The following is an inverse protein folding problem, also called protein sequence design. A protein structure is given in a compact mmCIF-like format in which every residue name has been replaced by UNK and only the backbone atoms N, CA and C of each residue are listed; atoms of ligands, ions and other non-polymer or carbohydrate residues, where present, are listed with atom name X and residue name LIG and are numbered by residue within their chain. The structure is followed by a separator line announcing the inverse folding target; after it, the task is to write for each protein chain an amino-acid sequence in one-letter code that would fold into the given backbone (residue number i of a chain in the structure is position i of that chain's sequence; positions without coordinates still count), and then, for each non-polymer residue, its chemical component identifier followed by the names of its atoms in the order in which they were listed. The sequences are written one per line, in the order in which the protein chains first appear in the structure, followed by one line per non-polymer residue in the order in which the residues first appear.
data_IF_691307522855
#
_entry.id   IF_691307522855
#
_cell.length_a   1.000
_cell.length_b   1.000
_cell.length_c   1.000
_cell.angle_alpha   90.00
_cell.angle_beta   90.00
_cell.angle_gamma   90.00
#
_symmetry.space_group_name_H-M   'P 1'
#
loop_
_entity.id
_entity.type
_entity.pdbx_description
1 polymer ?
#
# COMPACT_ATOMS: atom_id res chain seq x y z
N UNK A 1 -15.65 -12.85 10.49
CA UNK A 1 -17.01 -11.02 10.47
C UNK A 1 -17.53 -10.84 11.97
N UNK A 2 -17.20 -10.51 12.46
CA UNK A 2 -18.37 -9.92 13.94
C UNK A 2 -18.81 -8.61 14.15
N UNK A 3 -19.72 -8.32 14.07
CA UNK A 3 -19.97 -6.63 14.01
C UNK A 3 -19.22 -6.13 15.47
N UNK A 4 -19.51 -6.76 16.48
CA UNK A 4 -19.68 -6.61 18.04
C UNK A 4 -18.43 -7.22 18.20
N UNK A 5 -17.63 -6.93 19.90
CA UNK A 5 -16.52 -7.52 20.56
C UNK A 5 -17.14 -8.52 21.46
N UNK A 6 -18.75 -8.84 21.56
CA UNK A 6 -19.23 -9.86 22.15
C UNK A 6 -19.88 -10.73 21.51
N UNK A 7 -19.70 -10.53 20.12
CA UNK A 7 -20.10 -11.74 19.19
C UNK A 7 -19.34 -12.85 18.81
N UNK A 8 -19.54 -13.74 18.38
CA UNK A 8 -18.79 -15.03 17.95
C UNK A 8 -18.44 -14.12 16.10
N UNK A 9 -17.37 -14.49 16.28
CA UNK A 9 -16.88 -15.10 14.51
C UNK A 9 -17.56 -15.81 13.84
N UNK A 10 -18.22 -15.20 12.66
CA UNK A 10 -18.57 -15.91 11.55
C UNK A 10 -18.17 -15.81 10.63
N UNK A 11 -17.77 -17.15 9.45
CA UNK A 11 -17.19 -17.24 7.97
C UNK A 11 -18.10 -16.62 7.20
N UNK A 12 -17.71 -15.60 6.41
CA UNK A 12 -17.97 -14.86 5.77
C UNK A 12 -17.76 -15.33 3.96
N UNK A 13 -16.87 -15.54 3.62
CA UNK A 13 -16.37 -15.46 2.31
C UNK A 13 -15.27 -17.45 2.88
N UNK A 14 -15.60 -17.91 2.17
CA UNK A 14 -14.19 -19.24 1.68
C UNK A 14 -13.86 -19.15 0.16
N UNK A 15 -12.35 -18.92 -0.17
CA UNK A 15 -12.56 -19.18 -1.52
C UNK A 15 -11.14 -20.55 -1.45
N UNK A 16 -10.77 -20.98 -2.77
CA UNK A 16 -10.11 -22.04 -3.31
C UNK A 16 -9.18 -21.83 -3.36
N UNK A 17 -7.74 -22.64 -3.72
CA UNK A 17 -6.09 -22.28 -3.65
C UNK A 17 -6.41 -21.24 -4.61
N UNK A 18 -6.80 -20.91 -5.80
CA UNK A 18 -6.45 -19.82 -6.58
C UNK A 18 -7.08 -18.72 -6.46
N UNK A 19 -7.82 -18.49 -5.48
CA UNK A 19 -8.43 -16.75 -5.32
C UNK A 19 -7.92 -16.41 -3.51
N UNK A 20 -7.61 -15.25 -3.82
CA UNK A 20 -7.15 -14.81 -2.51
C UNK A 20 -7.63 -13.10 -2.40
N UNK A 21 -8.05 -13.38 -1.37
CA UNK A 21 -8.84 -12.11 -0.53
C UNK A 21 -7.88 -11.36 0.58
N UNK A 22 -7.33 -10.14 0.74
CA UNK A 22 -6.17 -9.70 1.47
C UNK A 22 -7.06 -8.43 2.44
N UNK A 23 -7.32 -8.65 3.38
CA UNK A 23 -8.47 -7.12 3.44
C UNK A 23 -6.94 -6.01 4.12
N UNK A 24 -6.79 -4.82 3.57
CA UNK A 24 -5.90 -4.13 4.09
C UNK A 24 -6.47 -2.86 4.98
N UNK A 25 -7.26 -2.46 4.70
CA UNK A 25 -7.71 -1.33 6.01
C UNK A 25 -9.06 -0.70 5.45
N UNK A 26 -9.94 -0.26 6.70
CA UNK A 26 -11.63 0.05 6.24
C UNK A 26 -11.61 1.97 5.57
N UNK A 27 -12.53 2.28 5.26
CA UNK A 27 -12.97 3.49 4.95
C UNK A 27 -12.88 4.54 6.29
N UNK A 28 -12.97 5.81 6.25
CA UNK A 28 -12.85 6.30 7.16
C UNK A 28 -14.14 6.54 7.55
N UNK A 29 -15.26 5.97 7.17
CA UNK A 29 -16.79 5.87 8.03
C UNK A 29 -16.95 4.37 8.31
N UNK A 30 -16.00 3.52 8.15
CA UNK A 30 -15.56 2.04 8.58
C UNK A 30 -16.92 0.94 8.27
N UNK A 31 -17.44 1.76 7.05
CA UNK A 31 -18.35 0.92 6.18
C UNK A 31 -17.92 -0.28 5.69
N UNK A 32 -17.16 0.13 4.94
CA UNK A 32 -16.68 -0.58 3.63
C UNK A 32 -14.81 -1.01 4.22
N UNK A 33 -14.29 -1.90 3.49
CA UNK A 33 -12.92 -2.26 3.54
C UNK A 33 -12.31 -2.41 2.15
N UNK A 34 -11.46 -1.53 2.18
CA UNK A 34 -10.27 -1.60 1.21
C UNK A 34 -9.72 -3.24 1.17
N UNK A 35 -9.76 -3.95 -0.24
CA UNK A 35 -9.21 -5.56 -0.33
C UNK A 35 -8.37 -5.37 -1.52
N UNK A 36 -7.59 -6.43 -1.55
CA UNK A 36 -7.02 -7.09 -2.91
C UNK A 36 -7.30 -8.05 -2.91
N UNK A 37 -8.11 -8.37 -4.47
CA UNK A 37 -8.48 -9.65 -4.44
C UNK A 37 -8.78 -10.48 -5.99
N UNK A 38 -8.56 -11.32 -6.58
CA UNK A 38 -8.27 -11.85 -7.70
C UNK A 38 -9.78 -12.59 -7.91
N UNK A 39 -10.77 -12.62 -6.93
CA UNK A 39 -12.11 -13.61 -6.86
C UNK A 39 -12.42 -13.12 -8.29
N UNK A 40 -12.65 -13.91 -9.20
CA UNK A 40 -13.54 -13.92 -10.56
C UNK A 40 -12.74 -13.26 -11.61
N UNK A 41 -11.59 -12.75 -11.60
CA UNK A 41 -10.60 -12.45 -12.51
C UNK A 41 -9.24 -13.16 -12.22
N UNK A 42 -8.54 -13.04 -13.00
CA UNK A 42 -6.71 -14.31 -13.83
C UNK A 42 -6.07 -12.51 -12.81
N UNK A 43 -6.29 -11.29 -12.54
CA UNK A 43 -5.27 -10.44 -11.46
C UNK A 43 -5.76 -10.36 -10.89
N UNK A 44 -4.59 -9.99 -9.74
CA UNK A 44 -4.93 -9.07 -7.96
C UNK A 44 -5.73 -7.73 -8.56
N UNK A 45 -6.98 -7.32 -8.40
CA UNK A 45 -7.54 -6.03 -8.42
C UNK A 45 -7.54 -5.30 -6.56
N UNK A 46 -7.37 -4.08 -6.64
CA UNK A 46 -7.78 -3.34 -5.29
C UNK A 46 -9.46 -3.44 -5.72
N UNK A 47 -10.00 -3.30 -4.54
CA UNK A 47 -11.23 -3.57 -4.50
C UNK A 47 -12.00 -2.25 -2.98
N UNK A 48 -13.54 -1.86 -3.23
CA UNK A 48 -14.00 -1.81 -2.24
C UNK A 48 -15.01 -2.93 -2.04
N UNK A 49 -14.93 -3.37 -0.59
CA UNK A 49 -15.78 -4.49 0.08
C UNK A 49 -16.76 -4.52 1.23
N UNK A 50 -17.98 -5.04 0.89
CA UNK A 50 -18.34 -5.08 2.24
C UNK A 50 -17.58 -5.78 3.45
N UNK A 51 -17.42 -5.63 4.26
CA UNK A 51 -16.44 -6.19 5.32
C UNK A 51 -17.50 -7.41 6.14
N UNK A 52 -18.93 -7.64 5.90
CA UNK A 52 -20.14 -8.43 6.25
C UNK A 52 -20.54 -9.29 5.47
N UNK A 53 -20.20 -9.24 4.44
CA UNK A 53 -20.76 -10.09 3.45
C UNK A 53 -19.56 -10.68 2.73
N UNK A 54 -18.56 -9.66 2.53
CA UNK A 54 -17.26 -10.16 1.51
C UNK A 54 -17.98 -9.47 -0.44
N UNK A 55 -18.71 -8.72 -0.21
CA UNK A 55 -19.69 -8.23 -1.20
C UNK A 55 -18.56 -7.63 -2.00
N UNK A 56 -17.92 -7.47 -3.33
CA UNK A 56 -17.16 -6.22 -4.25
C UNK A 56 -18.70 -5.32 -4.33
N UNK A 57 -18.29 -4.57 -4.49
CA UNK A 57 -19.43 -3.05 -4.49
C UNK A 57 -18.50 -2.30 -5.37
N UNK A 58 -16.62 -1.92 -5.52
CA UNK A 58 -16.22 -1.44 -6.31
C UNK A 58 -15.21 -2.06 -6.97
N UNK A 59 -14.93 -1.73 -8.20
CA UNK A 59 -12.91 -1.95 -8.16
C UNK A 59 -12.46 -0.67 -8.95
N UNK A 60 -11.44 -0.02 -7.56
CA UNK A 60 -11.33 0.88 -8.09
C UNK A 60 -9.97 1.43 -8.62
N UNK A 61 -8.79 -0.24 -8.63
CA UNK A 61 -7.95 -0.26 -9.81
C UNK A 61 -7.75 -1.40 -10.30
N UNK A 62 -7.14 -1.70 -11.16
CA UNK A 62 -6.69 -3.07 -11.76
C UNK A 62 -5.74 -2.69 -12.83
N UNK A 63 -4.72 -3.67 -12.96
CA UNK A 63 -3.52 -3.65 -14.21
C UNK A 63 -3.32 -5.05 -14.93
N UNK A 64 -3.39 -4.41 -16.27
CA UNK A 64 -3.84 -5.86 -17.18
C UNK A 64 -2.33 -6.84 -17.09
N UNK A 65 -1.41 -6.72 -16.51
CA UNK A 65 -0.24 -7.20 -16.50
C UNK A 65 0.63 -8.07 -15.88
N UNK A 66 -0.15 -7.31 -14.39
CA UNK A 66 0.57 -7.46 -13.02
C UNK A 66 -1.00 -7.35 -12.21
N UNK A 67 -0.37 -8.49 -11.30
CA UNK A 67 -1.10 -8.13 -9.60
C UNK A 67 -0.91 -7.61 -9.04
N UNK A 68 -1.88 -6.20 -8.30
CA UNK A 68 -1.67 -5.90 -7.52
C UNK A 68 -1.22 -6.36 -6.29
N UNK A 69 -0.09 -5.86 -5.40
CA UNK A 69 0.60 -6.43 -4.76
C UNK A 69 0.26 -5.67 -3.08
N UNK A 70 0.04 -4.82 -3.47
CA UNK A 70 0.30 -3.32 -2.12
C UNK A 70 -0.65 -1.96 -2.46
N UNK A 71 -1.19 -1.41 -1.37
CA UNK A 71 -1.38 -0.08 -1.54
C UNK A 71 -0.47 0.92 -0.52
N UNK A 72 -0.91 2.14 -1.06
CA UNK A 72 -0.54 3.40 0.23
C UNK A 72 -1.85 3.94 0.55
N UNK A 73 -1.63 4.24 1.74
CA UNK A 73 -3.03 4.81 2.65
C UNK A 73 -2.68 6.20 3.01
N UNK A 74 -2.77 7.00 3.79
CA UNK A 74 -2.80 8.51 4.43
C UNK A 74 -3.92 8.41 5.63
N UNK A 75 -3.49 8.12 6.71
CA UNK A 75 -4.05 8.40 8.09
C UNK A 75 -4.04 9.61 8.57
N UNK A 76 -3.50 10.88 8.07
CA UNK A 76 -3.67 11.97 8.10
C UNK A 76 -4.92 12.31 6.84
N UNK A 77 -4.77 12.12 5.60
CA UNK A 77 -5.42 12.64 4.79
C UNK A 77 -6.98 11.79 4.70
N UNK A 78 -6.99 10.82 5.55
CA UNK A 78 -8.08 9.57 5.41
C UNK A 78 -8.28 8.95 3.84
N UNK A 79 -7.04 8.77 3.00
CA UNK A 79 -7.85 8.06 1.44
C UNK A 79 -6.20 7.56 1.33
N UNK A 80 -6.82 7.05 0.22
CA UNK A 80 -5.72 5.72 -0.86
C UNK A 80 -5.15 6.76 -1.36
N UNK A 81 -3.78 6.83 -1.40
CA UNK A 81 -2.51 7.34 -1.78
C UNK A 81 -2.05 6.88 -3.00
N UNK A 82 -2.07 5.44 -3.30
CA UNK A 82 -1.57 4.92 -4.36
C UNK A 82 -1.49 3.27 -4.20
N UNK A 83 -1.53 2.57 -5.67
CA UNK A 83 -1.54 1.17 -5.18
C UNK A 83 -0.26 0.95 -6.01
N UNK A 84 0.33 -0.80 -5.86
CA UNK A 84 1.73 -1.10 -6.15
C UNK A 84 1.91 -2.40 -7.05
N UNK A 85 2.48 -2.99 -7.78
CA UNK A 85 2.61 -4.25 -8.30
C UNK A 85 4.19 -4.34 -8.14
N UNK A 86 4.11 -5.77 -8.40
CA UNK A 86 5.39 -6.11 -9.00
C UNK A 86 5.49 -6.47 -10.66
N UNK A 87 6.76 -5.65 -11.07
CA UNK A 87 6.67 -6.08 -12.51
C UNK A 87 8.36 -6.40 -12.87
N UNK A 88 8.74 -6.69 -13.75
CA UNK A 88 10.17 -7.37 -14.29
C UNK A 88 11.41 -6.28 -13.86
N UNK A 89 11.03 -5.71 -13.99
CA UNK A 89 12.15 -4.26 -13.38
C UNK A 89 11.79 -3.53 -12.06
N UNK A 90 10.86 -4.07 -10.98
CA UNK A 90 10.68 -3.57 -9.66
C UNK A 90 9.64 -3.52 -9.67
N UNK A 91 9.42 -2.40 -8.95
CA UNK A 91 7.70 -2.05 -7.91
C UNK A 91 6.93 -1.13 -9.02
N UNK A 92 6.32 -0.88 -9.59
CA UNK A 92 5.26 -0.57 -10.49
C UNK A 92 4.27 0.63 -9.66
N UNK A 93 4.48 2.00 -9.21
CA UNK A 93 3.16 2.34 -8.50
C UNK A 93 2.51 3.33 -9.59
N UNK A 94 1.02 3.25 -9.02
CA UNK A 94 0.10 4.14 -9.57
C UNK A 94 -0.28 5.31 -8.18
N UNK A 95 -0.24 6.40 -8.50
CA UNK A 95 -0.75 7.31 -7.37
C UNK A 95 -1.75 7.66 -7.84
N UNK A 96 -2.71 7.99 -6.66
CA UNK A 96 -4.11 8.90 -6.50
C UNK A 96 -3.91 10.16 -5.75
N UNK A 97 -2.83 10.11 -4.92
CA UNK A 97 -2.33 11.38 -4.53
C UNK A 97 -1.14 12.52 -5.39
N UNK A 98 -1.04 13.25 -5.83
CA UNK A 98 -0.42 14.01 -6.64
C UNK A 98 0.97 14.39 -5.37
N UNK A 99 0.52 14.74 -4.08
CA UNK A 99 1.79 15.24 -3.06
C UNK A 99 2.54 13.63 -3.27
N UNK A 100 1.91 12.78 -2.71
CA UNK A 100 2.54 11.33 -2.70
C UNK A 100 3.38 11.26 -3.65
N UNK A 101 2.95 11.22 -5.17
CA UNK A 101 3.97 11.16 -6.39
C UNK A 101 4.95 11.97 -6.14
N UNK A 102 4.62 13.35 -6.03
CA UNK A 102 5.88 14.25 -5.73
C UNK A 102 7.06 14.20 -4.75
N UNK A 103 6.70 13.71 -3.36
CA UNK A 103 7.34 12.92 -2.64
C UNK A 103 8.66 12.04 -3.51
N UNK A 104 7.73 11.06 -3.68
CA UNK A 104 8.02 9.75 -4.63
C UNK A 104 8.99 10.32 -5.36
N UNK A 105 8.65 11.03 -6.13
CA UNK A 105 9.74 11.37 -7.47
C UNK A 105 11.21 12.09 -6.97
N UNK A 106 11.04 12.89 -5.89
CA UNK A 106 11.92 13.39 -5.22
C UNK A 106 12.91 12.71 -4.56
N UNK A 107 12.07 11.55 -3.85
CA UNK A 107 13.32 10.80 -3.49
C UNK A 107 13.57 9.87 -4.28
N UNK A 108 13.24 9.33 -5.56
CA UNK A 108 14.64 8.81 -6.02
C UNK A 108 14.96 9.58 -6.94
N UNK A 109 15.16 10.45 -7.14
CA UNK A 109 15.95 11.72 -8.02
C UNK A 109 17.22 12.05 -7.09
N UNK A 110 17.06 12.11 -5.65
CA UNK A 110 17.84 11.80 -4.30
C UNK A 110 18.60 10.34 -4.07
N UNK A 111 17.75 9.63 -4.16
CA UNK A 111 17.96 8.20 -4.20
C UNK A 111 18.46 7.21 -5.72
N UNK A 112 19.16 7.86 -6.16
CA UNK A 112 19.13 7.26 -8.11
C UNK A 112 19.80 6.04 -8.17
N UNK A 113 19.09 4.97 -8.97
CA UNK A 113 19.56 3.55 -8.31
C UNK A 113 19.59 2.69 -7.49
N UNK A 114 18.76 3.24 -6.68
CA UNK A 114 17.88 2.50 -5.53
C UNK A 114 16.36 1.77 -6.00
N UNK A 115 16.46 0.86 -5.10
CA UNK A 115 14.98 0.80 -5.18
C UNK A 115 14.72 0.81 -3.88
N UNK A 116 13.65 2.09 -3.72
CA UNK A 116 13.24 2.91 -1.92
C UNK A 116 11.80 2.45 -2.12
N UNK A 117 11.88 2.05 -0.60
CA UNK A 117 10.28 1.81 0.01
C UNK A 117 10.36 2.99 1.33
N UNK A 118 8.99 3.20 1.51
CA UNK A 118 8.68 4.08 2.77
C UNK A 118 8.44 2.73 3.97
N UNK A 119 9.14 2.89 4.81
CA UNK A 119 9.18 1.75 6.16
C UNK A 119 8.41 1.98 7.38
N UNK A 120 8.10 2.97 7.59
CA UNK A 120 7.05 3.82 8.46
C UNK A 120 7.42 5.21 8.74
N UNK A 121 6.05 6.08 9.20
CA UNK A 121 6.36 7.37 9.17
C UNK A 121 5.55 7.94 10.53
N UNK A 122 5.58 8.84 11.01
CA UNK A 122 4.84 9.50 12.16
C UNK A 122 3.72 10.14 11.97
N UNK A 123 2.89 10.22 13.38
CA UNK A 123 1.82 10.54 13.14
C UNK A 123 1.26 11.87 12.19
N UNK A 124 2.29 12.88 11.78
CA UNK A 124 1.62 13.85 10.91
C UNK A 124 2.20 13.40 9.69
N UNK A 125 2.73 12.63 8.92
CA UNK A 125 3.19 11.97 7.61
C UNK A 125 4.14 13.27 7.35
N UNK A 126 4.79 13.63 7.63
CA UNK A 126 6.28 14.32 7.39
C UNK A 126 8.08 13.63 7.81
N UNK A 127 7.88 13.20 9.14
CA UNK A 127 8.64 12.42 9.22
C UNK A 127 8.60 11.01 8.82
N UNK A 128 9.86 10.52 7.86
CA UNK A 128 8.97 9.06 6.82
C UNK A 128 10.57 8.14 7.12
N UNK A 129 10.71 7.16 7.79
CA UNK A 129 11.93 6.22 7.38
C UNK A 129 11.84 5.51 6.32
N UNK A 130 13.13 6.03 5.13
CA UNK A 130 13.10 5.33 3.94
C UNK A 130 14.12 4.19 4.04
N UNK A 131 13.90 3.57 3.36
CA UNK A 131 14.71 1.91 2.88
C UNK A 131 15.30 2.40 1.95
N UNK A 132 16.34 2.32 0.88
CA UNK A 132 16.98 2.35 0.33
C UNK A 132 17.93 1.48 -0.48
N UNK A 133 17.78 -0.04 -0.82
CA UNK A 133 18.32 -0.47 -1.12
C UNK A 133 18.54 -1.11 -2.90
N UNK A 134 19.88 -2.18 -3.27
CA UNK A 134 19.76 -2.67 -4.56
C UNK A 134 19.80 -4.07 -4.76
N UNK A 135 20.07 -5.13 -5.68
CA UNK A 135 20.90 -6.47 -5.54
C UNK A 135 22.16 -6.02 -5.62
N UNK A 136 22.69 -4.69 -5.61
CA UNK A 136 24.38 -5.10 -5.01
C UNK A 136 24.84 -4.03 -3.76
N UNK A 137 23.83 -4.24 -2.69
CA UNK A 137 23.75 -3.46 -1.61
C UNK A 137 23.27 -4.33 -0.47
N UNK A 138 23.30 -4.15 0.40
CA UNK A 138 22.46 -4.29 1.88
C UNK A 138 21.77 -3.67 2.28
N UNK A 139 21.07 -2.36 1.70
CA UNK A 139 20.48 -1.18 1.66
C UNK A 139 20.24 -0.68 3.09
N UNK A 140 19.99 0.64 2.91
CA UNK A 140 20.48 1.77 4.16
C UNK A 140 19.07 2.14 4.22
N UNK A 141 19.06 2.94 5.71
CA UNK A 141 17.79 3.68 6.18
C UNK A 141 18.29 4.96 6.05
N UNK A 142 17.37 5.88 6.04
CA UNK A 142 17.07 7.03 6.33
C UNK A 142 16.51 7.94 6.27
N UNK A 143 16.04 8.92 7.39
CA UNK A 143 15.13 9.85 8.03
C UNK A 143 14.94 10.86 6.77
N UNK A 144 13.46 10.93 6.16
CA UNK A 144 13.03 11.78 5.41
C UNK A 144 12.04 12.82 6.10
N UNK A 145 12.59 14.57 6.16
CA UNK A 145 11.42 15.43 6.14
C UNK A 145 11.17 15.48 5.17
N UNK A 146 9.83 15.36 5.11
CA UNK A 146 8.72 15.56 3.49
C UNK A 146 8.56 17.26 3.76
N UNK A 147 8.35 18.22 4.38
CA UNK A 147 8.72 19.98 4.36
C UNK A 147 10.00 20.49 4.66
N UNK A 148 11.11 20.09 5.30
CA UNK A 148 12.10 20.20 5.17
C UNK A 148 13.10 19.78 3.78
N UNK A 149 12.51 18.68 2.75
CA UNK A 149 12.83 18.31 1.75
C UNK A 149 14.81 17.44 1.97
N UNK A 150 14.90 17.62 3.18
CA UNK A 150 16.10 17.20 3.88
C UNK A 150 15.88 15.39 4.07
N UNK A 151 16.72 14.61 3.93
CA UNK A 151 16.95 13.46 4.91
C UNK A 151 18.06 13.14 5.53
N UNK A 152 18.30 12.69 6.53
CA UNK A 152 19.96 12.36 7.28
C UNK A 152 19.89 10.26 6.96
N UNK A 153 20.70 10.47 6.62
CA UNK A 153 21.39 8.85 7.20
C UNK A 153 21.07 8.11 8.13
N UNK A 154 20.56 7.00 8.21
CA UNK A 154 20.88 6.63 10.17
C UNK A 154 21.44 5.55 10.46
N UNK A 155 21.84 5.05 9.30
CA UNK A 155 23.06 4.28 9.79
C UNK A 155 23.65 3.65 8.28
N UNK A 156 24.90 4.14 8.40
CA UNK A 156 26.12 3.93 7.93
C UNK A 156 27.36 2.97 7.99
N UNK A 157 27.30 1.35 7.42
CA UNK A 157 28.89 0.70 7.87
C UNK A 157 29.92 1.29 7.17
#
# INVERSE_FOLDING_TARGET
YRETEEQPFRPVLTTNFKETVNFATFTPDNKMVYALTNIGRDKTALVLMDPATCEEKEVLYTNDKYDISGLGYSELKKKLTSVSCTGHKGIIRHYFDKDEEAIRTKLEQKLKGYDIGTTSQDKSENIRMIYAGSDRTYGTYYTYNVKEEGGRCCYQD
#
